data_IF_008069752091
#
_entry.id   IF_008069752091
#
_cell.length_a   1.000
_cell.length_b   1.000
_cell.length_c   1.000
_cell.angle_alpha   90.00
_cell.angle_beta   90.00
_cell.angle_gamma   90.00
#
_symmetry.space_group_name_H-M   'P 1'
#
loop_
_entity.id
_entity.type
_entity.pdbx_description
1 polymer ?
#
# COMPACT_ATOMS: atom_id res chain seq x y z
N UNK A 1 7.07 -12.38 13.39
CA UNK A 1 5.64 -12.47 13.31
C UNK A 1 5.44 -12.06 14.86
N UNK A 2 4.12 -11.12 15.93
CA UNK A 2 4.18 -10.94 16.96
C UNK A 2 3.97 -12.19 17.59
N UNK A 3 4.74 -11.87 18.87
CA UNK A 3 3.87 -13.55 19.76
C UNK A 3 3.10 -13.15 20.37
N UNK A 4 2.22 -14.35 20.41
CA UNK A 4 0.71 -13.95 21.29
C UNK A 4 1.17 -14.62 22.43
N UNK A 5 0.62 -13.86 23.17
CA UNK A 5 0.58 -14.44 24.65
C UNK A 5 -1.01 -14.61 24.64
N UNK A 6 -1.74 -15.49 26.84
CA UNK A 6 -2.49 -15.65 26.82
C UNK A 6 -4.05 -14.45 27.28
N UNK A 7 -3.15 -13.16 27.09
CA UNK A 7 -3.51 -11.66 27.52
C UNK A 7 -4.42 -11.17 25.89
N UNK A 8 -3.83 -11.54 24.65
CA UNK A 8 -4.09 -11.62 23.40
C UNK A 8 -5.45 -12.08 22.89
N UNK A 9 -6.73 -11.02 22.76
CA UNK A 9 -7.71 -11.96 22.31
C UNK A 9 -7.37 -10.87 20.48
N UNK A 10 -7.45 -12.11 19.92
CA UNK A 10 -7.62 -11.68 18.33
C UNK A 10 -8.59 -11.69 18.02
N UNK A 11 -9.12 -10.22 17.86
CA UNK A 11 -10.57 -10.11 17.23
C UNK A 11 -10.56 -10.42 15.16
N UNK A 12 -9.68 -10.43 15.01
CA UNK A 12 -9.30 -10.27 13.42
C UNK A 12 -7.71 -10.28 12.90
N UNK A 13 -7.41 -10.60 11.69
CA UNK A 13 -6.41 -9.73 10.75
C UNK A 13 -6.88 -10.37 9.32
N UNK A 14 -5.72 -9.27 9.07
CA UNK A 14 -5.91 -8.61 7.16
C UNK A 14 -6.37 -9.98 6.43
N UNK A 15 -5.59 -10.96 6.68
CA UNK A 15 -5.96 -12.22 5.41
C UNK A 15 -5.88 -13.73 5.89
N UNK A 16 -5.77 -14.33 5.12
CA UNK A 16 -5.54 -15.53 5.38
C UNK A 16 -3.92 -15.95 5.14
N UNK A 17 -3.27 -15.65 4.88
CA UNK A 17 -1.65 -15.76 5.22
C UNK A 17 -0.92 -15.27 6.27
N UNK A 18 -1.79 -14.21 6.97
CA UNK A 18 -1.37 -13.86 8.35
C UNK A 18 -2.11 -14.33 9.46
N UNK A 19 -3.67 -14.93 9.38
CA UNK A 19 -3.99 -15.96 9.86
C UNK A 19 -3.13 -17.37 9.87
N UNK A 20 -3.06 -18.01 8.93
CA UNK A 20 -2.04 -19.11 9.09
C UNK A 20 -0.82 -18.78 9.88
N UNK A 21 -0.31 -17.93 9.51
CA UNK A 21 1.08 -17.62 9.70
C UNK A 21 1.22 -17.82 11.72
N UNK A 22 0.01 -17.09 12.21
CA UNK A 22 -0.36 -17.19 14.08
C UNK A 22 -0.53 -18.49 14.12
N UNK A 23 -0.96 -19.50 13.59
CA UNK A 23 -1.94 -20.96 13.66
C UNK A 23 -3.50 -20.36 14.29
N UNK A 24 -3.56 -18.91 13.57
CA UNK A 24 -5.71 -18.96 14.16
C UNK A 24 -6.10 -19.46 13.12
N UNK A 25 -7.55 -19.58 13.51
CA UNK A 25 -8.44 -19.83 12.48
C UNK A 25 -8.67 -19.05 10.92
N UNK A 26 -8.84 -19.66 9.98
CA UNK A 26 -9.21 -18.42 8.72
C UNK A 26 -10.45 -18.03 8.74
N UNK A 27 -10.81 -18.17 9.26
CA UNK A 27 -12.29 -16.96 10.00
C UNK A 27 -12.07 -15.78 10.44
N UNK A 28 -10.79 -15.75 11.48
CA UNK A 28 -10.51 -14.46 11.79
C UNK A 28 -9.38 -13.62 10.81
N UNK A 29 -9.61 -14.03 9.44
CA UNK A 29 -9.49 -13.64 8.37
C UNK A 29 -10.56 -12.67 8.03
N UNK A 30 -10.63 -11.70 8.39
CA UNK A 30 -11.97 -10.81 8.27
C UNK A 30 -11.78 -9.41 7.10
N UNK A 31 -10.23 -9.41 6.95
CA UNK A 31 -10.05 -8.12 5.83
C UNK A 31 -9.19 -6.88 6.77
N UNK A 32 -8.67 -5.96 5.77
CA UNK A 32 -7.99 -4.33 6.50
C UNK A 32 -9.15 -3.90 6.98
N UNK A 33 -9.41 -3.04 8.32
CA UNK A 33 -9.95 -2.01 8.82
C UNK A 33 -10.49 -1.17 7.96
N UNK A 34 -9.55 -0.95 6.78
CA UNK A 34 -9.92 0.46 6.44
C UNK A 34 -11.30 0.33 5.52
N UNK A 35 -12.04 -1.15 5.34
CA UNK A 35 -12.87 -1.15 4.64
C UNK A 35 -14.38 -0.71 5.86
N UNK A 36 -14.22 -0.65 6.80
CA UNK A 36 -14.94 0.41 7.54
C UNK A 36 -15.46 1.57 7.68
N UNK A 37 -14.47 2.03 6.46
CA UNK A 37 -14.60 3.80 5.85
C UNK A 37 -16.10 3.44 5.57
N UNK A 38 -16.62 2.77 4.70
CA UNK A 38 -18.34 2.37 4.46
C UNK A 38 -19.18 2.59 5.34
N UNK A 39 -18.76 2.91 6.55
CA UNK A 39 -19.48 2.59 7.97
C UNK A 39 -19.67 4.14 8.44
N UNK A 40 -18.93 5.24 7.95
CA UNK A 40 -18.83 6.82 8.61
C UNK A 40 -19.10 7.56 7.19
N UNK A 41 -19.66 8.89 7.68
CA UNK A 41 -19.87 9.77 6.72
C UNK A 41 -18.46 10.56 6.24
N UNK A 42 -18.52 10.20 5.09
CA UNK A 42 -16.74 10.59 4.44
C UNK A 42 -17.57 12.37 3.76
N UNK A 43 -16.19 13.02 3.86
CA UNK A 43 -15.90 14.39 2.82
C UNK A 43 -16.64 14.12 1.34
N UNK A 44 -17.21 14.29 0.76
CA UNK A 44 -17.53 13.85 -0.72
C UNK A 44 -16.89 15.19 -1.53
N UNK A 45 -15.97 14.91 -2.43
CA UNK A 45 -15.02 15.70 -3.29
C UNK A 45 -16.13 16.73 -4.51
N UNK A 46 -16.46 17.79 -4.90
CA UNK A 46 -17.38 18.92 -5.48
C UNK A 46 -16.77 18.16 -6.40
N UNK A 47 -15.99 17.69 -7.30
CA UNK A 47 -15.73 17.24 -8.87
C UNK A 47 -14.98 15.77 -8.84
N UNK A 48 -14.99 14.86 -9.50
CA UNK A 48 -14.86 13.40 -9.90
C UNK A 48 -14.01 13.77 -11.20
N UNK A 49 -12.48 13.63 -11.27
CA UNK A 49 -11.65 13.83 -12.42
C UNK A 49 -10.40 13.02 -12.04
N UNK A 50 -9.54 13.03 -13.87
CA UNK A 50 -8.28 12.27 -13.71
C UNK A 50 -8.05 11.25 -12.43
N UNK A 51 -6.27 11.05 -12.94
CA UNK A 51 -5.62 9.65 -12.48
C UNK A 51 -5.18 10.43 -11.17
N UNK A 52 -5.21 9.37 -9.86
CA UNK A 52 -3.98 9.78 -8.83
C UNK A 52 -2.60 9.29 -8.95
N UNK A 53 -1.68 9.25 -8.41
CA UNK A 53 -0.68 8.03 -7.91
C UNK A 53 -0.10 8.59 -6.51
N UNK A 54 -0.01 7.33 -5.77
CA UNK A 54 -0.01 7.42 -4.22
C UNK A 54 1.33 6.48 -4.30
N UNK A 55 2.22 6.83 -4.44
CA UNK A 55 3.57 6.21 -3.73
C UNK A 55 3.35 5.63 -2.74
N UNK A 56 4.51 4.77 -1.93
CA UNK A 56 4.62 4.11 -1.08
C UNK A 56 5.47 5.35 0.19
N UNK A 57 4.90 5.57 1.55
CA UNK A 57 5.53 6.62 2.40
C UNK A 57 6.75 6.59 2.06
N UNK A 58 7.56 5.44 2.26
CA UNK A 58 8.83 5.66 2.53
C UNK A 58 9.59 6.35 0.67
N UNK A 59 8.90 6.03 0.11
CA UNK A 59 9.27 6.03 -1.47
C UNK A 59 9.26 7.09 -2.07
N UNK A 60 8.40 8.35 -1.07
CA UNK A 60 8.33 9.76 -1.12
C UNK A 60 9.53 10.71 -0.92
N UNK A 61 10.86 10.05 -0.28
CA UNK A 61 11.84 10.02 0.01
C UNK A 61 12.65 10.32 -1.05
N UNK A 62 12.64 9.16 -1.88
CA UNK A 62 13.64 8.73 -3.46
C UNK A 62 13.20 9.93 -4.08
N UNK A 63 12.08 9.99 -5.00
CA UNK A 63 11.82 10.81 -5.72
C UNK A 63 11.15 12.39 -5.09
N UNK A 64 11.34 13.73 -6.27
CA UNK A 64 9.98 14.63 -6.09
C UNK A 64 8.97 14.10 -6.69
N UNK A 65 8.03 13.38 -6.25
CA UNK A 65 6.64 12.98 -7.09
C UNK A 65 6.00 14.03 -7.17
N UNK A 66 5.69 15.05 -6.41
CA UNK A 66 4.90 16.31 -6.84
C UNK A 66 5.42 16.94 -8.17
N UNK A 67 6.55 16.89 -8.28
CA UNK A 67 6.94 17.67 -10.06
C UNK A 67 7.13 16.89 -10.53
N UNK A 68 7.15 15.14 -10.58
CA UNK A 68 7.30 14.43 -11.52
C UNK A 68 5.54 13.71 -12.09
N UNK A 69 4.62 14.17 -11.04
CA UNK A 69 3.16 13.84 -11.36
C UNK A 69 2.68 14.90 -12.22
N UNK A 70 3.03 16.09 -11.62
CA UNK A 70 2.72 17.91 -12.44
C UNK A 70 2.56 17.40 -13.93
N UNK A 71 4.29 16.81 -14.56
CA UNK A 71 4.40 17.19 -15.26
C UNK A 71 4.31 15.59 -16.09
N UNK A 72 3.13 14.83 -15.61
CA UNK A 72 2.47 13.55 -16.11
C UNK A 72 1.49 14.22 -16.59
N UNK A 73 0.55 14.97 -15.55
CA UNK A 73 -1.04 15.21 -15.79
C UNK A 73 -1.62 13.96 -14.78
N UNK A 74 -0.60 13.76 -13.65
CA UNK A 74 -1.41 13.17 -12.70
C UNK A 74 -1.57 13.44 -11.51
N UNK A 75 -2.46 13.48 -10.50
CA UNK A 75 -2.15 13.79 -9.22
C UNK A 75 -1.96 13.17 -8.02
N UNK A 76 -0.41 14.15 -7.89
CA UNK A 76 -0.22 13.33 -6.57
C UNK A 76 -0.56 13.19 -5.37
N UNK A 77 -0.70 12.72 -4.94
CA UNK A 77 -1.73 12.23 -3.60
C UNK A 77 -0.36 11.46 -2.45
N UNK A 78 0.28 12.61 -1.55
CA UNK A 78 0.81 11.57 -0.20
C UNK A 78 -0.18 11.05 1.07
N UNK A 79 0.81 9.61 1.00
CA UNK A 79 0.55 8.63 2.36
C UNK A 79 0.66 9.68 3.58
N UNK A 80 1.39 10.48 3.78
CA UNK A 80 1.47 11.66 4.94
C UNK A 80 0.86 12.51 5.16
N UNK A 81 0.00 12.47 4.24
CA UNK A 81 -0.57 14.06 4.36
C UNK A 81 -2.09 13.67 5.55
N UNK A 82 -3.06 14.92 6.03
CA UNK A 82 -4.02 14.35 7.18
C UNK A 82 -4.97 13.21 6.33
N UNK A 83 -5.74 12.31 7.17
CA UNK A 83 -6.06 11.42 6.39
C UNK A 83 -7.85 11.93 5.65
N UNK A 84 -8.12 13.19 6.27
CA UNK A 84 -9.60 14.02 5.41
C UNK A 84 -9.38 14.41 4.32
N UNK A 85 -8.23 14.98 3.62
CA UNK A 85 -7.21 15.63 3.07
C UNK A 85 -7.02 14.22 1.76
N UNK A 86 -6.27 13.39 2.20
CA UNK A 86 -6.19 11.99 1.67
C UNK A 86 -7.26 11.67 1.13
N UNK A 87 -8.39 11.52 2.02
CA UNK A 87 -9.92 10.88 1.49
C UNK A 87 -10.15 11.76 0.27
N UNK A 88 -10.05 13.45 0.43
CA UNK A 88 -11.11 14.01 -0.74
C UNK A 88 -9.82 13.69 -1.61
N UNK A 89 -8.58 13.96 -1.74
CA UNK A 89 -7.75 13.72 -2.86
C UNK A 89 -7.93 12.68 -3.48
N UNK A 90 -8.27 11.07 -2.95
CA UNK A 90 -8.51 9.81 -3.16
C UNK A 90 -9.79 10.30 -3.79
N UNK A 91 -10.88 10.43 -3.36
CA UNK A 91 -12.36 10.48 -3.47
C UNK A 91 -12.01 11.36 -5.35
N UNK A 92 -11.51 12.67 -5.17
CA UNK A 92 -12.03 13.07 -6.64
C UNK A 92 -11.22 12.45 -7.47
N UNK A 93 -10.59 11.14 -7.49
CA UNK A 93 -9.76 10.72 -8.79
C UNK A 93 -11.03 9.72 -9.68
N UNK A 94 -10.65 9.50 -10.83
CA UNK A 94 -11.51 8.64 -11.41
C UNK A 94 -10.91 7.17 -10.77
N UNK A 95 -9.48 7.24 -11.32
CA UNK A 95 -8.99 5.85 -11.31
C UNK A 95 -7.42 6.01 -10.17
N UNK A 96 -7.10 5.53 -9.91
CA UNK A 96 -5.25 5.35 -8.58
C UNK A 96 -4.44 3.88 -9.20
N UNK A 97 -3.16 5.19 -9.57
CA UNK A 97 -1.92 4.04 -9.58
C UNK A 97 -1.38 3.84 -8.16
N UNK A 98 -1.22 3.17 -7.62
CA UNK A 98 -0.52 2.72 -6.48
C UNK A 98 0.67 1.93 -5.78
N UNK A 99 1.66 2.39 -4.85
CA UNK A 99 2.55 1.51 -4.48
C UNK A 99 2.67 1.71 -3.10
N UNK A 100 1.45 2.31 -2.44
CA UNK A 100 0.67 2.28 -1.20
C UNK A 100 -0.40 0.96 -1.15
N UNK A 101 -0.13 0.22 -0.45
CA UNK A 101 -1.20 -0.74 -0.18
C UNK A 101 -2.06 -0.28 0.50
N UNK A 102 -2.18 0.69 1.19
CA UNK A 102 -3.17 0.93 2.35
C UNK A 102 -3.93 2.43 1.32
N UNK A 103 -3.05 2.54 0.08
CA UNK A 103 -4.18 3.48 -0.74
C UNK A 103 -5.00 2.42 -2.33
N UNK A 104 -4.31 1.49 -2.02
CA UNK A 104 -5.63 0.65 -2.75
C UNK A 104 -6.31 -0.31 -2.20
N UNK A 105 -6.37 -0.40 -0.50
CA UNK A 105 -7.27 -1.24 0.00
C UNK A 105 -8.19 -0.22 0.40
N UNK A 106 -8.38 1.23 0.27
CA UNK A 106 -9.13 2.59 0.76
C UNK A 106 -9.85 3.06 -0.48
N UNK A 107 -9.00 2.95 -1.70
CA UNK A 107 -9.51 3.02 -3.15
C UNK A 107 -10.20 1.99 -3.03
N UNK A 108 -10.48 1.05 -2.74
CA UNK A 108 -11.60 -0.47 -3.41
C UNK A 108 -12.48 -0.34 -2.44
N UNK A 109 -12.46 -0.14 -1.05
CA UNK A 109 -13.27 0.15 -0.14
C UNK A 109 -13.88 1.28 -0.45
N UNK A 110 -13.96 2.65 -0.96
CA UNK A 110 -14.51 3.35 -1.80
C UNK A 110 -14.78 3.59 -3.12
N UNK A 111 -14.32 2.08 -3.79
CA UNK A 111 -14.99 2.05 -4.75
C UNK A 111 -14.71 2.76 -6.24
N UNK A 112 -13.18 2.96 -5.97
CA UNK A 112 -12.29 3.81 -6.76
C UNK A 112 -11.46 2.71 -7.50
N UNK A 113 -11.00 2.68 -9.10
CA UNK A 113 -10.40 1.62 -9.38
C UNK A 113 -8.83 1.33 -9.48
N UNK A 114 -8.12 0.88 -8.82
CA UNK A 114 -6.90 1.01 -8.68
C UNK A 114 -5.42 0.03 -9.84
N UNK A 115 -4.52 0.65 -9.75
CA UNK A 115 -3.38 0.16 -10.32
C UNK A 115 -2.45 -0.38 -9.43
N UNK A 116 -1.97 -2.06 -9.17
CA UNK A 116 -1.04 -1.73 -8.39
C UNK A 116 0.63 -2.04 -8.95
N UNK A 117 1.03 -1.06 -8.39
CA UNK A 117 2.59 -0.34 -8.86
C UNK A 117 3.66 -0.83 -8.01
N UNK A 118 4.95 -1.25 -8.09
CA UNK A 118 6.04 -1.57 -7.41
C UNK A 118 7.30 -0.34 -8.19
N UNK A 119 7.87 0.07 -6.87
CA UNK A 119 8.82 0.70 -7.18
C UNK A 119 10.32 0.85 -6.25
N UNK A 120 9.89 0.90 -4.82
CA UNK A 120 11.03 0.73 -3.83
C UNK A 120 11.70 -1.22 -4.32
N UNK A 121 12.93 -1.15 -3.96
CA UNK A 121 13.48 -2.31 -3.46
C UNK A 121 13.11 -3.47 -2.20
N UNK A 122 12.42 -1.66 -1.10
CA UNK A 122 11.66 -2.48 -0.11
C UNK A 122 10.54 -3.24 -0.58
N UNK A 123 9.54 -3.16 -1.39
CA UNK A 123 8.17 -3.01 -1.58
C UNK A 123 8.26 -4.88 -1.05
N UNK A 124 7.15 -5.25 -0.12
CA UNK A 124 6.16 -6.69 0.19
C UNK A 124 5.38 -7.07 -0.28
N UNK A 125 5.65 -8.10 -1.37
CA UNK A 125 4.39 -8.66 -1.81
C UNK A 125 3.97 -9.31 -1.22
N UNK A 126 4.12 -10.32 -0.31
CA UNK A 126 3.33 -11.22 0.93
C UNK A 126 2.37 -10.19 1.67
N UNK A 127 2.37 -8.88 1.82
CA UNK A 127 1.40 -8.19 2.43
C UNK A 127 0.28 -7.75 1.57
N UNK A 128 0.61 -7.69 -0.34
CA UNK A 128 -0.57 -7.72 -0.76
C UNK A 128 -1.14 -8.82 -1.21
N UNK A 129 -0.83 -9.97 -1.40
CA UNK A 129 -1.11 -11.17 -1.51
C UNK A 129 -2.12 -11.62 -0.37
N UNK A 130 -1.72 -11.52 1.00
CA UNK A 130 -2.28 -11.65 1.95
C UNK A 130 -3.48 -10.26 1.85
N UNK A 131 -3.43 -9.70 1.68
CA UNK A 131 -4.82 -8.72 1.03
C UNK A 131 -6.08 -9.06 -0.01
N UNK A 132 -5.09 -9.42 -1.39
CA UNK A 132 -5.86 -9.28 -2.13
C UNK A 132 -6.62 -11.20 -2.23
N UNK A 133 -5.69 -11.85 -1.77
CA UNK A 133 -6.72 -13.06 -1.36
C UNK A 133 -7.67 -12.81 -0.45
N UNK A 134 -7.78 -11.82 0.67
CA UNK A 134 -8.79 -11.79 1.53
C UNK A 134 -10.27 -10.70 1.13
N UNK A 135 -9.63 -10.46 0.04
CA UNK A 135 -10.63 -10.26 -1.14
C UNK A 135 -10.95 -10.60 -2.57
N UNK A 136 -10.70 -11.82 -2.57
CA UNK A 136 -10.60 -12.39 -3.96
C UNK A 136 -10.21 -12.03 -5.44
N UNK A 137 -9.09 -10.78 -5.13
CA UNK A 137 -8.45 -10.60 -6.42
C UNK A 137 -7.77 -11.29 -6.75
N UNK A 138 -7.44 -11.55 -8.32
CA UNK A 138 -6.16 -11.22 -9.00
C UNK A 138 -5.42 -10.73 -9.09
N UNK A 139 -3.92 -10.33 -8.46
CA UNK A 139 -3.04 -9.45 -8.39
C UNK A 139 -2.09 -9.62 -9.09
N UNK A 140 -1.50 -8.80 -10.23
CA UNK A 140 -0.27 -8.67 -10.95
C UNK A 140 0.22 -7.15 -10.56
N UNK A 141 1.79 -6.70 -10.48
CA UNK A 141 2.11 -5.69 -10.26
C UNK A 141 3.10 -5.20 -11.52
N UNK A 142 2.45 -3.83 -12.00
CA UNK A 142 3.33 -2.83 -13.29
C UNK A 142 4.86 -2.59 -12.18
N UNK A 143 5.99 -2.61 -12.67
CA UNK A 143 7.59 -2.46 -11.85
C UNK A 143 7.72 -1.11 -12.94
N UNK A 144 7.51 0.08 -11.96
CA UNK A 144 8.26 1.45 -12.17
C UNK A 144 10.09 0.97 -12.15
N UNK A 145 10.76 1.89 -12.65
CA UNK A 145 12.00 1.92 -12.93
C UNK A 145 12.74 2.78 -11.42
N UNK A 146 13.23 2.04 -10.83
CA UNK A 146 13.58 2.62 -9.39
C UNK A 146 15.11 3.52 -9.47
N UNK A 147 15.01 4.60 -8.96
CA UNK A 147 15.93 5.85 -8.73
C UNK A 147 15.77 6.63 -7.90
N UNK A 148 16.56 7.27 -7.31
CA UNK A 148 16.67 8.46 -5.93
C UNK A 148 17.09 9.78 -6.39
N UNK A 149 16.73 10.44 -6.08
CA UNK A 149 17.41 12.04 -6.53
C UNK A 149 18.62 11.94 -5.40
N UNK A 150 18.48 11.43 -3.85
CA UNK A 150 19.10 11.42 -2.87
C UNK A 150 19.73 10.33 -3.05
N UNK A 151 21.32 10.67 -2.73
CA UNK A 151 22.67 9.33 -2.39
C UNK A 151 22.02 8.99 -0.95
N UNK A 152 22.36 7.40 -0.81
CA UNK A 152 22.35 7.03 0.44
C UNK A 152 23.65 7.14 1.32
N UNK A 153 23.60 7.78 2.53
CA UNK A 153 24.71 8.42 2.94
C UNK A 153 25.58 7.65 3.53
N UNK A 154 27.09 8.02 3.19
CA UNK A 154 27.96 6.86 3.84
C UNK A 154 27.95 5.83 4.35
N UNK A 155 27.74 6.27 5.76
CA UNK A 155 27.47 5.64 7.07
C UNK A 155 26.38 4.52 7.04
N UNK A 156 25.43 4.95 6.31
CA UNK A 156 24.31 3.97 6.00
C UNK A 156 24.53 2.87 4.62
N UNK A 157 25.54 3.94 3.99
CA UNK A 157 26.09 2.62 2.89
C UNK A 157 26.35 1.89 3.37
N UNK A 158 27.34 2.07 4.43
CA UNK A 158 28.88 0.61 4.89
C UNK A 158 27.54 -0.43 5.97
N UNK A 159 26.65 0.08 6.79
CA UNK A 159 25.71 -0.28 7.71
C UNK A 159 25.10 -1.18 6.61
N UNK A 160 23.67 -1.14 5.07
CA UNK A 160 23.25 -1.38 4.42
C UNK A 160 24.35 -2.71 3.83
N UNK A 161 25.51 -2.34 3.18
CA UNK A 161 26.37 -3.20 2.68
C UNK A 161 26.78 -4.61 3.51
N UNK A 162 27.00 -4.02 4.93
CA UNK A 162 27.05 -5.23 5.64
C UNK A 162 25.73 -5.79 6.06
N UNK A 163 24.75 -5.20 6.32
CA UNK A 163 23.28 -6.03 6.38
C UNK A 163 23.02 -6.87 5.27
N UNK A 164 23.28 -6.54 4.35
CA UNK A 164 22.79 -7.04 2.83
C UNK A 164 23.61 -8.69 2.79
N UNK A 165 25.31 -8.09 3.17
CA UNK A 165 26.10 -9.03 3.02
C UNK A 165 25.75 -10.51 3.87
N UNK A 166 25.77 -10.22 5.28
CA UNK A 166 25.46 -11.24 6.25
C UNK A 166 23.58 -11.88 6.41
N UNK A 167 22.94 -10.72 5.02
CA UNK A 167 21.54 -11.70 4.90
C UNK A 167 21.72 -12.50 3.82
N UNK A 168 23.12 -12.91 3.13
CA UNK A 168 23.11 -13.48 2.17
C UNK A 168 24.29 -15.26 3.48
N UNK A 169 24.49 -15.09 4.06
CA UNK A 169 25.31 -15.67 4.69
C UNK A 169 24.45 -16.28 5.95
N UNK A 170 23.74 -15.30 6.82
CA UNK A 170 22.95 -15.71 8.37
C UNK A 170 21.64 -16.15 7.87
N UNK A 171 21.07 -16.83 8.90
CA UNK A 171 19.81 -16.52 8.87
C UNK A 171 19.37 -15.36 9.59
N UNK A 172 19.29 -13.99 8.63
CA UNK A 172 18.68 -12.91 9.36
C UNK A 172 17.30 -12.38 8.60
N UNK A 173 16.83 -11.09 9.49
CA UNK A 173 15.39 -10.62 8.70
C UNK A 173 15.53 -10.48 7.11
N UNK A 174 14.70 -11.02 6.24
CA UNK A 174 14.20 -10.59 4.96
C UNK A 174 14.57 -9.75 4.21
N UNK A 175 14.04 -8.62 5.20
CA UNK A 175 14.06 -6.89 5.03
C UNK A 175 15.58 -6.44 4.70
N UNK A 176 16.82 -7.24 5.37
CA UNK A 176 18.11 -6.57 5.06
C UNK A 176 18.94 -6.89 3.76
N UNK A 177 18.33 -7.90 2.77
CA UNK A 177 18.83 -7.87 1.33
C UNK A 177 17.79 -6.94 0.98
N UNK A 178 17.01 -6.42 1.11
CA UNK A 178 16.48 -5.42 0.35
C UNK A 178 16.44 -3.58 0.61
N UNK A 179 17.41 -3.80 1.57
CA UNK A 179 18.06 -2.38 1.79
C UNK A 179 18.57 -1.82 0.72
N UNK A 180 18.14 -0.41 0.20
CA UNK A 180 18.59 0.38 -0.53
C UNK A 180 20.00 0.70 -0.81
N UNK A 181 20.85 0.57 -1.94
CA UNK A 181 22.16 1.62 -1.82
C UNK A 181 21.98 2.04 -3.07
N UNK A 182 22.01 3.54 -3.10
CA UNK A 182 21.59 4.01 -4.12
C UNK A 182 23.42 4.76 -4.12
N UNK A 183 24.11 4.65 -5.04
CA UNK A 183 25.45 5.19 -5.45
C UNK A 183 25.74 6.68 -5.82
N UNK A 184 24.15 7.02 -7.18
CA UNK A 184 24.22 7.88 -7.58
C UNK A 184 22.46 8.70 -7.77
N UNK A 185 22.40 10.07 -8.00
CA UNK A 185 21.14 10.89 -8.11
C UNK A 185 20.48 10.36 -9.34
N UNK A 186 19.13 10.12 -9.56
CA UNK A 186 18.73 9.71 -10.53
C UNK A 186 19.28 10.91 -12.10
N UNK A 187 19.31 10.39 -12.75
CA UNK A 187 19.67 11.61 -13.98
C UNK A 187 18.31 12.00 -14.67
N UNK A 188 18.18 13.32 -15.91
CA UNK A 188 17.26 12.98 -16.04
C UNK A 188 16.72 12.30 -17.08
N UNK A 189 17.33 11.47 -18.08
CA UNK A 189 16.76 10.48 -19.00
C UNK A 189 16.24 9.45 -17.97
N UNK A 190 16.78 9.18 -16.43
CA UNK A 190 15.85 8.26 -15.63
C UNK A 190 14.53 8.75 -15.15
N UNK A 191 14.23 9.98 -14.58
CA UNK A 191 13.62 10.53 -14.50
C UNK A 191 12.17 10.87 -15.60
N UNK A 192 12.55 10.96 -16.83
CA UNK A 192 11.65 10.74 -18.23
C UNK A 192 11.26 9.36 -18.36
N UNK A 193 11.77 8.05 -18.24
CA UNK A 193 11.61 7.18 -18.24
C UNK A 193 10.67 6.91 -17.26
N UNK A 194 11.11 6.94 -15.84
CA UNK A 194 10.04 6.60 -14.53
C UNK A 194 8.59 7.34 -14.92
N UNK A 195 8.25 8.53 -15.61
CA UNK A 195 7.48 9.64 -15.61
C UNK A 195 7.01 8.88 -17.03
N UNK A 196 7.15 8.32 -17.96
CA UNK A 196 6.96 7.76 -19.26
C UNK A 196 6.33 6.32 -18.62
N UNK A 197 6.57 5.46 -17.99
CA UNK A 197 6.12 4.42 -17.08
C UNK A 197 5.04 4.48 -16.51
N UNK A 198 5.09 5.64 -15.72
CA UNK A 198 3.58 6.07 -14.71
C UNK A 198 2.52 6.17 -15.98
N UNK A 199 2.45 7.07 -16.66
CA UNK A 199 1.92 7.18 -17.41
C UNK A 199 1.26 6.21 -18.45
N UNK A 200 2.39 5.25 -18.71
CA UNK A 200 1.90 4.16 -20.16
C UNK A 200 1.16 3.24 -18.82
N UNK A 201 1.55 2.98 -17.59
CA UNK A 201 0.19 2.33 -16.41
C UNK A 201 -1.02 3.32 -16.00
N UNK A 202 -0.89 4.45 -15.89
CA UNK A 202 -1.82 5.11 -15.84
C UNK A 202 -3.34 4.63 -16.71
N UNK A 203 -2.63 4.35 -17.78
CA UNK A 203 -3.79 3.92 -18.97
C UNK A 203 -4.50 2.72 -18.79
N UNK A 204 -4.14 1.62 -17.78
CA UNK A 204 -4.38 0.71 -17.67
C UNK A 204 -5.88 0.23 -16.93
N UNK A 205 -6.81 -0.49 -17.80
CA UNK A 205 -7.59 -0.77 -16.50
C UNK A 205 -7.28 -0.70 -14.68
N UNK A 206 -8.35 -0.40 -14.25
CA UNK A 206 -8.00 -0.74 -12.64
C UNK A 206 -8.87 -1.92 -12.11
N UNK A 207 -8.21 -2.19 -11.33
CA UNK A 207 -9.19 -3.59 -10.45
C UNK A 207 -9.66 -2.95 -9.53
N UNK A 208 -10.48 -3.70 -8.82
CA UNK A 208 -11.74 -3.82 -7.99
C UNK A 208 -12.15 -5.12 -7.53
N UNK A 209 -12.30 -5.44 -6.20
CA UNK A 209 -13.02 -6.59 -5.66
C UNK A 209 -14.56 -6.64 -6.07
N UNK A 210 -14.97 -7.74 -5.91
CA UNK A 210 -16.70 -7.96 -5.93
C UNK A 210 -17.47 -6.92 -4.76
N UNK A 211 -18.10 -6.28 -5.01
CA UNK A 211 -19.29 -5.29 -4.05
C UNK A 211 -19.85 -6.16 -3.03
N UNK A 212 -20.50 -7.48 -3.26
CA UNK A 212 -21.20 -8.34 -2.50
C UNK A 212 -19.81 -9.10 -1.59
N UNK A 213 -18.52 -8.92 -1.54
CA UNK A 213 -17.71 -9.35 -0.83
C UNK A 213 -17.24 -8.24 -0.33
N UNK A 214 -17.20 -7.28 -1.07
CA UNK A 214 -16.57 -6.06 0.23
C UNK A 214 -18.24 -5.74 1.18
N UNK A 215 -19.08 -5.51 0.64
CA UNK A 215 -20.34 -5.58 1.80
C UNK A 215 -19.82 -6.56 3.15
N UNK A 216 -19.73 -8.00 2.51
CA UNK A 216 -19.37 -8.93 3.14
C UNK A 216 -18.59 -8.83 4.46
N UNK A 217 -17.59 -8.33 3.84
CA UNK A 217 -16.05 -8.30 4.61
C UNK A 217 -16.28 -7.02 5.72
N UNK A 218 -17.22 -5.86 5.18
CA UNK A 218 -17.01 -4.73 5.97
C UNK A 218 -18.48 -4.92 7.30
N UNK A 219 -19.50 -5.84 6.96
CA UNK A 219 -20.41 -6.01 7.80
C UNK A 219 -19.96 -7.01 8.55
N UNK A 220 -18.90 -7.96 8.61
CA UNK A 220 -18.54 -8.43 9.54
C UNK A 220 -17.30 -7.98 10.76
N UNK A 221 -16.60 -7.01 9.64
CA UNK A 221 -15.78 -6.21 10.54
C UNK A 221 -16.43 -5.21 12.03
N UNK A 222 -18.43 -4.72 11.45
CA UNK A 222 -18.87 -3.94 11.59
C UNK A 222 -19.41 -4.25 13.21
N UNK A 223 -19.61 -5.60 12.77
CA UNK A 223 -20.31 -7.25 14.30
C UNK A 223 -19.30 -6.89 15.27
N UNK A 224 -18.32 -7.05 14.50
CA UNK A 224 -16.96 -7.49 15.51
C UNK A 224 -16.79 -6.13 16.42
N UNK A 225 -16.61 -4.30 15.75
CA UNK A 225 -16.72 -3.64 16.59
C UNK A 225 -17.96 -3.47 17.38
N UNK A 226 -19.41 -4.04 17.13
CA UNK A 226 -20.80 -3.58 17.58
C UNK A 226 -20.36 -4.53 19.26
N UNK A 227 -20.12 -5.64 19.27
CA UNK A 227 -20.03 -6.57 20.30
C UNK A 227 -18.90 -6.17 20.62
N UNK A 228 -17.78 -5.76 20.53
CA UNK A 228 -17.14 -4.94 21.21
C UNK A 228 -17.38 -3.52 22.01
N UNK A 229 -18.45 -2.53 21.37
CA UNK A 229 -18.98 -1.53 22.18
C UNK A 229 -19.30 -2.23 22.96
N UNK A 230 -20.69 -3.40 23.36
CA UNK A 230 -21.24 -3.85 24.29
C UNK A 230 -20.99 -4.52 25.27
N UNK A 231 -19.11 -5.18 25.22
CA UNK A 231 -18.33 -5.59 26.09
C UNK A 231 -17.96 -4.47 26.86
N UNK A 232 -17.46 -3.06 26.48
CA UNK A 232 -17.28 -2.14 26.99
C UNK A 232 -18.40 -1.09 28.09
N UNK A 233 -19.65 -0.96 27.67
CA UNK A 233 -20.59 0.07 28.13
C UNK A 233 -21.21 -0.68 29.22
#
# INVERSE_FOLDING_TARGET
>A
MPTLDARCQVLGVRGPRTAQKLGLSLDLAVGDGAYLLRKVDLPVPLEKSGIGFIPHHRSEDYIDWQSLCDDAGIKFISAKQPVEDFLLALQSCEKVVTEAMHGAIVADALRIPWIPVKFSPAFNEEKWYDFAESMNLNLSFETLPFMSKTKTPLGKMIEHSIKRGLSNVFACPVKWSRLPVVFKSASALELKRLRESLVQFAQLDGILSDERHVEKVTERQFAIVQRIKDTFR
#
